data_IF_274833515087
#
_entry.id   IF_274833515087
#
_cell.length_a   1.000
_cell.length_b   1.000
_cell.length_c   1.000
_cell.angle_alpha   90.00
_cell.angle_beta   90.00
_cell.angle_gamma   90.00
#
_symmetry.space_group_name_H-M   'P 1'
#
loop_
_entity.id
_entity.type
_entity.pdbx_description
1 polymer ?
#
# COMPACT_ATOMS: atom_id res chain seq x y z
N UNK A 1 -1.21 42.32 28.92
CA UNK A 1 -0.02 41.79 28.68
C UNK A 1 -0.09 40.08 28.33
N UNK A 2 -0.05 40.11 26.80
CA UNK A 2 -0.46 38.69 25.91
C UNK A 2 1.06 38.34 25.82
N UNK A 3 1.02 37.03 26.11
CA UNK A 3 2.59 35.89 26.06
C UNK A 3 2.15 35.27 24.50
N UNK A 4 2.48 35.50 23.70
CA UNK A 4 2.05 34.74 21.99
C UNK A 4 3.12 33.46 22.28
N UNK A 5 3.11 32.20 22.81
CA UNK A 5 3.73 31.17 22.49
C UNK A 5 3.44 30.68 21.19
N UNK A 6 4.34 31.16 20.11
CA UNK A 6 4.67 30.47 18.66
C UNK A 6 4.81 29.39 18.82
N UNK A 7 4.01 28.37 18.59
CA UNK A 7 3.98 27.30 17.83
C UNK A 7 5.01 26.33 16.70
N UNK A 8 5.83 26.36 16.94
CA UNK A 8 7.16 25.78 15.64
C UNK A 8 6.03 24.71 15.08
N UNK A 9 5.85 24.90 14.08
CA UNK A 9 5.33 24.00 13.29
C UNK A 9 6.81 22.96 12.34
N UNK A 10 7.01 21.70 13.39
CA UNK A 10 7.69 20.81 12.43
C UNK A 10 7.26 20.39 10.93
N UNK A 11 7.62 21.11 10.20
CA UNK A 11 7.64 20.34 9.12
C UNK A 11 8.76 19.37 8.81
N UNK A 12 8.66 18.20 8.67
CA UNK A 12 8.95 16.99 8.28
C UNK A 12 9.22 17.04 6.53
N UNK A 13 10.14 17.88 6.55
CA UNK A 13 10.95 17.97 4.81
C UNK A 13 11.43 16.41 4.69
N UNK A 14 10.86 15.56 3.88
CA UNK A 14 11.72 14.53 3.74
C UNK A 14 12.85 15.50 2.70
N UNK A 15 13.86 14.92 2.93
CA UNK A 15 15.13 15.48 1.96
C UNK A 15 14.76 14.60 0.47
N UNK A 16 14.33 15.10 -0.23
CA UNK A 16 14.75 14.73 -1.69
C UNK A 16 15.83 14.86 -2.06
N UNK A 17 16.90 13.83 -1.79
CA UNK A 17 18.29 13.74 -2.40
C UNK A 17 18.24 13.60 -3.67
N UNK A 18 18.34 14.53 -4.25
CA UNK A 18 18.86 14.28 -5.75
C UNK A 18 20.08 13.97 -5.91
N UNK A 19 20.96 12.87 -5.94
CA UNK A 19 21.89 12.59 -5.89
C UNK A 19 22.42 12.56 -7.23
N UNK A 20 22.69 14.06 -7.75
CA UNK A 20 23.73 15.05 -8.89
C UNK A 20 25.01 14.38 -8.64
N UNK A 21 25.31 13.43 -9.37
CA UNK A 21 26.19 12.92 -9.57
C UNK A 21 27.11 11.52 -9.39
N UNK A 22 26.42 10.76 -9.42
CA UNK A 22 27.46 9.70 -9.45
C UNK A 22 27.28 8.76 -10.78
N UNK A 23 28.53 9.24 -11.80
CA UNK A 23 28.90 8.46 -13.09
C UNK A 23 29.47 7.42 -12.47
N UNK A 24 28.90 6.37 -12.17
CA UNK A 24 28.37 4.84 -12.62
C UNK A 24 28.41 4.60 -13.70
N UNK A 25 29.52 4.42 -14.72
CA UNK A 25 29.45 3.48 -15.38
C UNK A 25 28.83 2.07 -15.48
N UNK A 26 27.31 1.86 -15.33
CA UNK A 26 27.15 0.71 -15.47
C UNK A 26 27.77 0.01 -16.57
N UNK A 27 28.52 -1.23 -16.58
CA UNK A 27 28.82 -2.18 -17.07
C UNK A 27 27.80 -2.87 -17.49
N UNK A 28 27.12 -3.24 -18.85
CA UNK A 28 26.26 -3.53 -19.05
C UNK A 28 26.51 -5.26 -18.74
N UNK A 29 26.55 -5.64 -17.49
CA UNK A 29 26.67 -7.35 -17.16
C UNK A 29 25.14 -7.51 -17.09
N UNK A 30 24.69 -8.61 -18.28
CA UNK A 30 23.52 -9.19 -18.38
C UNK A 30 22.74 -9.76 -17.21
N UNK A 31 23.95 -10.15 -16.44
CA UNK A 31 23.52 -10.78 -15.10
C UNK A 31 23.00 -9.78 -13.99
N UNK A 32 23.38 -8.69 -13.99
CA UNK A 32 22.92 -7.86 -12.80
C UNK A 32 21.26 -7.05 -13.39
N UNK A 33 20.75 -7.66 -14.33
CA UNK A 33 19.18 -7.23 -14.69
C UNK A 33 18.30 -8.39 -15.62
N UNK A 34 18.72 -9.49 -14.08
CA UNK A 34 17.97 -10.81 -14.09
C UNK A 34 16.57 -10.36 -13.68
N UNK A 35 15.86 -10.23 -14.84
CA UNK A 35 13.78 -10.39 -14.29
C UNK A 35 13.67 -9.41 -13.70
N UNK A 36 13.12 -8.12 -14.01
CA UNK A 36 12.65 -7.33 -12.77
C UNK A 36 11.57 -7.88 -11.90
N UNK A 37 11.27 -7.71 -10.74
CA UNK A 37 10.62 -8.45 -9.87
C UNK A 37 9.46 -7.19 -9.83
N UNK A 38 8.32 -7.83 -10.62
CA UNK A 38 7.39 -6.92 -10.63
C UNK A 38 5.99 -6.56 -9.60
N UNK A 39 6.85 -7.29 -8.45
CA UNK A 39 5.72 -7.08 -7.66
C UNK A 39 5.83 -5.63 -6.87
N UNK A 40 7.11 -5.09 -7.14
CA UNK A 40 7.40 -3.71 -6.45
C UNK A 40 7.84 -2.38 -7.55
N UNK A 41 7.60 -2.63 -8.88
CA UNK A 41 8.00 -1.57 -9.70
C UNK A 41 6.56 -0.52 -9.90
N UNK A 42 5.85 -1.12 -9.46
CA UNK A 42 4.46 0.03 -9.60
C UNK A 42 4.16 1.14 -8.18
N UNK A 43 4.13 0.48 -7.18
CA UNK A 43 3.11 1.20 -6.05
C UNK A 43 2.15 0.71 -4.82
N UNK A 44 0.70 1.07 -5.38
CA UNK A 44 0.16 0.67 -4.50
C UNK A 44 -0.77 -0.29 -5.37
N UNK A 45 -0.72 -0.78 -6.25
CA UNK A 45 -1.08 -1.74 -7.61
C UNK A 45 -0.01 -2.52 -7.24
N UNK A 46 0.19 -3.59 -7.37
CA UNK A 46 1.66 -4.90 -7.56
C UNK A 46 1.64 -5.49 -8.34
N UNK A 47 2.67 -5.79 -9.26
CA UNK A 47 2.86 -6.88 -10.33
C UNK A 47 2.76 -8.50 -9.32
N UNK A 48 2.73 -9.72 -10.58
CA UNK A 48 2.37 -10.78 -10.40
C UNK A 48 4.01 -11.28 -10.09
N UNK A 49 5.15 -10.79 -9.79
CA UNK A 49 6.14 -11.14 -9.57
C UNK A 49 6.51 -11.95 -7.79
N UNK A 50 7.01 -12.70 -7.66
CA UNK A 50 7.49 -13.65 -6.48
C UNK A 50 8.80 -13.82 -6.35
N UNK A 51 9.48 -13.64 -5.36
CA UNK A 51 10.88 -13.81 -5.64
C UNK A 51 10.94 -15.40 -6.23
N UNK A 52 12.60 -15.38 -6.20
CA UNK A 52 13.07 -16.51 -6.55
C UNK A 52 13.17 -17.93 -5.48
N UNK A 53 13.33 -19.19 -6.01
CA UNK A 53 13.40 -20.26 -4.74
C UNK A 53 14.61 -20.09 -4.47
N UNK A 54 14.20 -19.66 -2.76
CA UNK A 54 15.46 -20.03 -1.88
C UNK A 54 15.41 -18.20 -1.47
N UNK A 55 14.95 -17.55 -2.43
CA UNK A 55 14.97 -15.96 -1.80
C UNK A 55 13.97 -15.17 -0.73
N UNK A 56 15.18 -14.86 0.11
CA UNK A 56 14.63 -14.32 1.34
C UNK A 56 15.01 -13.10 1.24
N UNK A 57 14.01 -12.38 1.86
CA UNK A 57 13.58 -10.24 1.98
C UNK A 57 13.46 -9.84 3.38
N UNK A 58 13.96 -9.38 3.74
CA UNK A 58 13.55 -7.78 4.78
C UNK A 58 13.51 -6.86 4.65
N UNK A 59 12.11 -6.47 4.45
CA UNK A 59 11.81 -4.90 4.33
C UNK A 59 10.67 -4.40 5.17
N UNK A 60 10.85 -2.87 4.86
CA UNK A 60 9.79 -1.86 5.71
C UNK A 60 9.33 -1.38 4.92
N UNK A 61 7.77 -1.61 4.91
CA UNK A 61 6.43 -1.27 3.98
C UNK A 61 5.55 -0.08 5.00
N UNK A 62 5.81 1.41 4.45
CA UNK A 62 4.98 2.21 5.82
C UNK A 62 3.94 3.05 4.25
N UNK A 63 2.53 2.39 4.76
CA UNK A 63 1.48 3.19 4.32
C UNK A 63 0.88 3.87 4.82
N UNK A 64 0.86 5.49 4.58
CA UNK A 64 0.52 6.80 5.15
C UNK A 64 -1.08 7.22 4.73
N UNK A 65 -2.08 7.60 5.42
CA UNK A 65 -3.22 8.35 5.12
C UNK A 65 -3.53 9.67 5.11
N UNK A 66 -3.62 11.00 4.65
CA UNK A 66 -3.80 11.90 4.95
C UNK A 66 -5.35 12.75 4.73
N UNK A 67 -5.48 13.27 5.49
CA UNK A 67 -6.48 14.65 5.26
C UNK A 67 -7.76 13.93 5.23
N UNK A 68 -9.04 14.02 6.20
CA UNK A 68 -10.12 14.01 6.10
C UNK A 68 -10.72 15.26 5.88
N UNK A 69 -12.23 15.08 6.39
CA UNK A 69 -13.11 16.06 6.05
C UNK A 69 -12.81 17.58 6.48
N UNK A 70 -12.19 17.48 7.69
CA UNK A 70 -11.94 18.34 8.73
C UNK A 70 -10.34 18.28 9.37
N UNK A 71 -10.01 19.35 10.55
CA UNK A 71 -8.99 19.22 11.57
C UNK A 71 -8.04 18.61 10.66
N UNK A 72 -7.19 18.29 11.65
CA UNK A 72 -5.53 17.30 11.06
C UNK A 72 -5.62 15.87 11.32
N UNK A 73 -5.33 15.27 10.37
CA UNK A 73 -5.48 13.74 10.37
C UNK A 73 -3.92 13.74 9.15
N UNK A 74 -3.76 12.45 10.17
CA UNK A 74 -2.36 11.41 9.72
C UNK A 74 -2.60 10.49 10.45
N UNK A 75 -2.79 8.85 9.62
CA UNK A 75 -2.40 8.04 10.31
C UNK A 75 -1.45 7.32 9.28
N UNK A 76 -0.60 6.51 9.83
CA UNK A 76 0.36 5.41 9.26
C UNK A 76 0.58 4.08 9.73
N UNK A 77 0.27 3.32 8.64
CA UNK A 77 1.12 1.57 9.23
C UNK A 77 2.27 1.15 8.27
N UNK A 78 2.97 0.53 9.20
CA UNK A 78 4.35 0.35 8.85
C UNK A 78 4.42 -1.55 8.97
N UNK A 79 4.17 -1.66 8.09
CA UNK A 79 4.75 -3.39 8.03
C UNK A 79 6.53 -3.70 7.87
N UNK A 80 6.52 -4.71 8.81
CA UNK A 80 8.51 -5.00 9.21
C UNK A 80 8.26 -6.79 8.61
N UNK A 81 8.55 -6.50 7.50
CA UNK A 81 8.40 -8.25 6.75
C UNK A 81 9.29 -8.53 6.85
N UNK A 82 9.23 -9.80 7.02
CA UNK A 82 10.02 -11.12 6.33
C UNK A 82 9.54 -12.02 5.48
N UNK A 83 10.24 -11.97 4.40
CA UNK A 83 9.99 -12.99 2.97
C UNK A 83 10.64 -14.19 2.92
N UNK A 84 10.28 -14.76 2.16
CA UNK A 84 10.69 -15.73 1.68
C UNK A 84 10.28 -16.87 0.37
N UNK A 85 10.63 -17.46 -0.40
CA UNK A 85 10.13 -18.31 -1.60
C UNK A 85 10.56 -19.33 -1.84
N UNK A 86 9.83 -20.24 -0.99
CA UNK A 86 10.48 -22.10 -0.68
C UNK A 86 10.75 -22.73 -2.19
N UNK A 87 9.70 -22.19 -3.13
CA UNK A 87 9.54 -22.39 -4.54
C UNK A 87 9.64 -21.24 -5.70
N UNK A 88 9.83 -21.77 -6.84
CA UNK A 88 9.01 -20.83 -8.06
C UNK A 88 7.93 -20.83 -8.24
N UNK A 89 6.95 -21.18 -7.07
CA UNK A 89 5.30 -21.00 -7.09
C UNK A 89 4.96 -20.32 -5.97
N UNK A 90 5.34 -20.31 -5.22
CA UNK A 90 4.47 -19.64 -3.57
C UNK A 90 5.60 -18.83 -2.95
N UNK A 91 5.37 -17.97 -2.61
CA UNK A 91 5.83 -16.82 -1.64
C UNK A 91 5.37 -16.46 -0.85
N UNK A 92 5.61 -16.55 0.37
CA UNK A 92 5.10 -16.19 2.22
C UNK A 92 5.93 -15.06 3.07
N UNK A 93 5.18 -13.85 3.26
CA UNK A 93 5.16 -13.16 3.91
C UNK A 93 4.75 -12.68 5.39
N UNK A 94 5.41 -12.62 6.15
CA UNK A 94 4.75 -12.21 8.09
C UNK A 94 5.61 -11.07 8.40
N UNK A 95 4.60 -10.38 9.50
CA UNK A 95 5.32 -9.83 10.31
C UNK A 95 4.66 -9.10 11.06
N UNK A 96 4.93 -7.73 12.39
CA UNK A 96 4.20 -6.89 12.83
C UNK A 96 4.24 -5.77 12.45
N UNK A 97 2.84 -5.24 12.46
CA UNK A 97 2.19 -4.12 12.29
C UNK A 97 2.27 -3.00 13.19
N UNK A 98 2.64 -1.88 13.12
CA UNK A 98 3.09 -0.62 13.49
C UNK A 98 2.55 0.45 13.67
N UNK A 99 1.35 1.56 13.31
CA UNK A 99 0.34 2.23 13.77
C UNK A 99 0.83 3.35 14.37
N UNK A 100 0.79 4.82 13.49
CA UNK A 100 1.00 6.07 14.22
C UNK A 100 -0.12 6.81 13.99
N UNK A 101 -0.32 7.48 14.60
CA UNK A 101 -2.22 8.39 14.80
C UNK A 101 -1.12 10.02 15.23
N UNK A 102 -1.56 10.68 14.35
CA UNK A 102 -2.09 12.36 14.75
C UNK A 102 -3.49 12.78 14.43
N UNK A 103 -4.32 12.61 15.07
CA UNK A 103 -5.54 13.00 14.42
C UNK A 103 -5.66 14.52 15.29
N UNK A 104 -6.91 15.30 15.28
CA UNK A 104 -7.18 16.33 15.88
C UNK A 104 -7.66 17.25 14.90
N UNK A 105 -9.16 17.68 16.26
CA UNK A 105 -10.46 18.04 15.72
C UNK A 105 -10.77 18.23 14.75
N UNK A 106 -10.77 16.45 14.22
CA UNK A 106 -11.51 15.50 12.94
C UNK A 106 -12.85 15.31 13.52
N UNK A 107 -13.76 15.29 12.81
CA UNK A 107 -15.02 15.63 13.14
C UNK A 107 -15.67 14.16 13.18
N UNK A 108 -16.07 13.35 13.96
CA UNK A 108 -16.40 11.59 14.77
C UNK A 108 -14.87 10.80 14.95
N UNK A 109 -13.94 11.82 15.20
CA UNK A 109 -12.71 10.91 15.78
C UNK A 109 -12.16 11.72 16.82
N UNK A 110 -11.80 10.90 17.83
CA UNK A 110 -11.37 11.06 19.22
C UNK A 110 -9.61 12.04 18.53
N UNK A 111 -9.46 12.94 19.27
CA UNK A 111 -8.15 13.46 19.16
C UNK A 111 -6.83 12.68 19.60
N UNK A 112 -5.89 12.23 18.89
CA UNK A 112 -5.26 10.71 19.03
C UNK A 112 -3.58 11.94 18.78
N UNK A 113 -2.74 10.91 19.44
CA UNK A 113 -1.64 11.31 18.96
C UNK A 113 -0.70 10.20 19.85
N UNK A 114 -0.79 8.95 18.72
CA UNK A 114 0.61 7.68 19.13
C UNK A 114 0.90 7.11 18.27
N UNK A 115 2.07 6.18 18.47
CA UNK A 115 2.69 5.46 18.62
C UNK A 115 2.08 3.74 19.33
N UNK A 116 1.96 2.68 18.11
CA UNK A 116 1.76 1.57 18.93
C UNK A 116 1.95 0.34 17.93
N UNK A 117 2.30 -1.09 18.24
CA UNK A 117 2.00 -2.02 18.13
C UNK A 117 0.68 -2.14 17.81
N UNK A 118 0.14 -1.67 16.14
CA UNK A 118 -1.24 -2.24 15.64
C UNK A 118 -1.44 -3.60 15.71
N UNK A 119 -0.70 -4.77 15.43
CA UNK A 119 -1.01 -5.84 15.30
C UNK A 119 -0.08 -7.45 14.32
N UNK A 120 -0.25 -8.17 13.58
CA UNK A 120 0.12 -8.71 13.23
C UNK A 120 -0.25 -8.90 11.07
N UNK A 121 0.47 -9.47 10.41
CA UNK A 121 0.11 -9.90 9.12
C UNK A 121 0.72 -11.25 8.78
N UNK A 122 0.22 -11.72 7.71
CA UNK A 122 1.05 -12.83 6.70
C UNK A 122 0.12 -13.29 5.16
N UNK A 123 1.00 -13.42 4.57
CA UNK A 123 0.34 -13.33 2.84
C UNK A 123 1.15 -14.38 2.67
N UNK A 124 0.31 -14.63 1.95
CA UNK A 124 0.81 -16.73 0.60
C UNK A 124 0.68 -15.73 -0.56
N UNK A 125 1.27 -15.97 -1.65
CA UNK A 125 1.11 -15.49 -3.06
C UNK A 125 1.61 -16.91 -3.56
N UNK A 126 1.06 -17.17 -4.56
CA UNK A 126 0.88 -18.19 -5.28
C UNK A 126 0.99 -17.95 -7.16
N UNK A 127 1.83 -18.38 -7.58
CA UNK A 127 2.48 -17.74 -8.87
C UNK A 127 1.54 -18.58 -10.28
N UNK A 128 0.02 -17.90 -10.38
CA UNK A 128 -0.80 -19.03 -11.09
C UNK A 128 -0.47 -19.43 -12.71
N UNK A 129 0.22 -18.17 -13.56
CA UNK A 129 0.69 -18.25 -14.46
C UNK A 129 2.20 -16.89 -14.44
N UNK A 130 3.19 -17.39 -15.43
CA UNK A 130 4.37 -17.18 -15.45
C UNK A 130 4.48 -16.48 -17.01
N UNK A 131 5.75 -15.52 -16.66
CA UNK A 131 5.38 -14.95 -18.20
C UNK A 131 6.86 -15.51 -18.39
N UNK A 132 6.36 -16.26 -20.04
CA UNK A 132 7.55 -16.63 -20.81
C UNK A 132 7.55 -16.40 -22.19
N UNK A 133 8.12 -17.09 -23.16
CA UNK A 133 8.24 -16.54 -24.01
C UNK A 133 7.23 -16.48 -25.78
N UNK A 134 6.04 -17.52 -25.19
CA UNK A 134 4.97 -17.47 -25.39
C UNK A 134 3.74 -15.92 -25.13
N UNK A 135 3.81 -15.82 -24.12
CA UNK A 135 3.23 -15.21 -23.12
C UNK A 135 3.78 -14.10 -22.47
N UNK A 136 3.70 -12.49 -22.76
CA UNK A 136 3.99 -11.64 -22.14
C UNK A 136 2.80 -11.47 -20.59
N UNK A 137 2.33 -12.13 -20.13
CA UNK A 137 0.90 -11.70 -19.45
C UNK A 137 1.92 -12.71 -18.04
N UNK A 138 1.83 -12.42 -16.77
CA UNK A 138 1.46 -13.29 -15.80
C UNK A 138 0.62 -13.09 -14.37
N UNK A 139 0.23 -13.81 -13.95
CA UNK A 139 -0.83 -13.77 -12.80
C UNK A 139 -0.33 -14.28 -11.40
N UNK A 140 -0.65 -13.62 -10.43
CA UNK A 140 -0.55 -14.24 -9.41
C UNK A 140 -1.96 -14.25 -8.09
N UNK A 141 -1.93 -14.98 -7.49
CA UNK A 141 -3.14 -14.98 -6.23
C UNK A 141 -2.66 -14.42 -4.66
N UNK A 142 -3.02 -13.41 -4.38
CA UNK A 142 -2.49 -13.31 -2.78
C UNK A 142 -3.75 -13.43 -1.78
N UNK A 143 -3.34 -13.66 -0.43
CA UNK A 143 -4.21 -14.40 0.68
C UNK A 143 -3.05 -12.88 1.23
N UNK A 144 -3.79 -12.34 2.22
CA UNK A 144 -3.24 -11.52 3.59
C UNK A 144 -4.05 -11.50 4.59
N UNK A 145 -3.78 -12.49 5.79
CA UNK A 145 -4.91 -12.75 6.77
C UNK A 145 -4.10 -11.29 7.79
N UNK A 146 -4.97 -10.72 8.34
CA UNK A 146 -4.15 -9.24 9.47
C UNK A 146 -5.24 -9.41 10.60
N UNK A 147 -4.52 -9.39 11.46
CA UNK A 147 -5.04 -9.24 13.06
C UNK A 147 -4.40 -7.85 13.44
N UNK A 148 -5.33 -6.88 14.05
CA UNK A 148 -5.38 -5.20 14.39
C UNK A 148 -5.79 -5.80 15.93
N UNK A 149 -5.24 -4.87 16.83
CA UNK A 149 -5.13 -4.66 17.97
C UNK A 149 -5.89 -2.58 18.19
N UNK A 150 -5.26 -1.99 16.82
CA UNK A 150 -5.16 -0.34 16.87
C UNK A 150 -6.10 -0.31 15.57
N UNK A 151 -6.84 0.34 15.48
CA UNK A 151 -8.30 0.69 14.54
C UNK A 151 -6.92 1.44 13.53
N UNK A 152 -6.34 1.01 12.16
CA UNK A 152 -6.32 2.02 11.35
C UNK A 152 -6.29 3.28 10.98
N UNK A 153 -7.73 3.86 11.18
CA UNK A 153 -8.04 4.90 10.96
C UNK A 153 -8.48 5.71 12.13
N UNK A 154 -8.73 5.56 12.63
CA UNK A 154 -9.05 5.86 14.38
C UNK A 154 -8.14 5.72 15.32
N UNK A 155 -7.40 4.82 14.91
CA UNK A 155 -5.84 4.76 16.16
C UNK A 155 -7.10 4.18 17.48
N UNK A 156 -7.90 3.94 17.42
CA UNK A 156 -9.15 3.16 18.32
C UNK A 156 -8.37 1.73 18.57
N UNK A 157 -9.00 1.44 20.26
CA UNK A 157 -8.09 -0.05 20.36
C UNK A 157 -10.08 -0.45 20.54
N UNK A 158 -9.23 -2.26 19.01
CA UNK A 158 -10.00 -3.02 18.86
C UNK A 158 -9.57 -4.51 18.43
N UNK A 159 -9.99 -5.41 18.66
CA UNK A 159 -9.91 -6.62 18.39
C UNK A 159 -10.92 -6.82 16.32
N UNK A 160 -10.01 -6.46 15.42
CA UNK A 160 -10.07 -6.53 14.23
C UNK A 160 -9.37 -7.89 13.53
N UNK A 161 -10.01 -8.14 12.65
CA UNK A 161 -9.52 -9.31 11.61
C UNK A 161 -9.86 -9.32 10.29
N UNK A 162 -8.95 -8.87 9.62
CA UNK A 162 -9.11 -9.13 8.08
C UNK A 162 -8.90 -9.71 6.81
N UNK A 163 -8.72 -9.75 6.07
CA UNK A 163 -8.56 -10.92 4.85
C UNK A 163 -8.45 -10.50 3.44
N UNK A 164 -7.23 -9.66 3.24
CA UNK A 164 -7.08 -8.94 1.70
C UNK A 164 -6.93 -10.25 0.89
N UNK A 165 -7.87 -10.47 -0.53
CA UNK A 165 -7.35 -11.32 -1.16
C UNK A 165 -7.48 -10.57 -2.83
N UNK A 166 -6.36 -10.65 -3.25
CA UNK A 166 -6.02 -9.82 -4.67
C UNK A 166 -5.56 -11.27 -5.70
N UNK A 167 -5.89 -10.88 -6.97
CA UNK A 167 -5.62 -11.20 -8.29
C UNK A 167 -4.66 -10.05 -8.84
N UNK A 168 -3.74 -10.59 -9.01
CA UNK A 168 -2.41 -9.62 -9.69
C UNK A 168 -1.91 -10.06 -10.75
N UNK A 169 -2.12 -9.09 -11.79
CA UNK A 169 -1.63 -9.24 -13.33
C UNK A 169 -0.68 -8.42 -13.76
N UNK A 170 0.32 -8.87 -14.27
CA UNK A 170 0.71 -8.04 -15.30
C UNK A 170 1.55 -8.65 -16.63
N UNK A 171 2.12 -7.42 -17.45
CA UNK A 171 2.09 -7.64 -18.65
C UNK A 171 3.37 -6.58 -19.09
N UNK A 172 4.16 -7.30 -19.97
CA UNK A 172 5.21 -7.00 -20.53
C UNK A 172 5.06 -6.09 -21.58
N UNK A 173 4.82 -4.97 -21.52
CA UNK A 173 4.62 -4.75 -23.12
C UNK A 173 5.83 -4.08 -24.16
N UNK A 174 6.90 -3.92 -23.75
CA UNK A 174 8.53 -3.31 -24.15
C UNK A 174 9.40 -4.54 -23.43
N UNK A 175 10.22 -5.21 -23.88
CA UNK A 175 10.78 -5.86 -23.24
C UNK A 175 12.07 -5.26 -22.54
N UNK A 176 11.96 -5.56 -21.34
CA UNK A 176 12.82 -5.44 -20.01
C UNK A 176 12.27 -3.14 -19.82
N UNK A 177 11.32 -3.14 -20.23
CA UNK A 177 10.94 -1.61 -20.63
C UNK A 177 10.06 -0.79 -19.95
N UNK A 178 8.74 -1.47 -20.21
CA UNK A 178 7.16 -0.98 -20.16
C UNK A 178 6.42 -2.47 -19.88
N UNK A 179 5.63 -1.88 -18.59
CA UNK A 179 5.27 -2.42 -17.95
C UNK A 179 4.14 -2.23 -17.52
N UNK A 180 2.91 -3.36 -17.71
CA UNK A 180 1.32 -2.84 -16.92
C UNK A 180 0.93 -3.88 -15.96
N UNK A 181 0.09 -3.32 -15.06
CA UNK A 181 -0.29 -3.96 -13.72
C UNK A 181 -1.79 -3.61 -13.90
N UNK A 182 -2.54 -4.60 -13.42
CA UNK A 182 -3.53 -4.41 -12.62
C UNK A 182 -4.08 -5.50 -11.66
N UNK A 183 -4.51 -5.51 -10.12
CA UNK A 183 -5.19 -6.17 -9.42
C UNK A 183 -6.93 -6.01 -9.23
N UNK A 184 -6.97 -7.11 -8.50
CA UNK A 184 -8.34 -7.51 -8.61
C UNK A 184 -8.95 -7.72 -7.06
N UNK A 185 -9.37 -6.88 -6.10
CA UNK A 185 -9.08 -6.69 -4.42
C UNK A 185 -10.60 -6.84 -3.97
N UNK A 186 -10.51 -7.69 -2.70
CA UNK A 186 -11.63 -7.91 -1.98
C UNK A 186 -11.31 -8.18 -0.49
N UNK A 187 -11.30 -7.48 0.37
CA UNK A 187 -11.00 -6.96 1.65
C UNK A 187 -12.09 -7.56 2.68
N UNK A 188 -12.49 -8.61 2.77
CA UNK A 188 -13.44 -8.48 4.14
C UNK A 188 -12.99 -8.49 5.53
N UNK A 189 -13.55 -7.17 6.55
CA UNK A 189 -13.21 -7.64 7.66
C UNK A 189 -14.28 -7.37 8.76
N UNK A 190 -13.68 -7.51 10.04
CA UNK A 190 -14.98 -7.90 11.07
C UNK A 190 -13.98 -7.20 12.35
N UNK A 191 -14.57 -6.06 13.27
CA UNK A 191 -14.43 -5.35 13.83
C UNK A 191 -15.22 -5.95 15.21
N UNK A 192 -14.39 -5.79 16.41
CA UNK A 192 -15.04 -5.87 17.55
C UNK A 192 -14.53 -4.52 18.37
N UNK A 193 -15.14 -3.30 18.88
CA UNK A 193 -14.54 -2.67 19.22
C UNK A 193 -15.32 -2.91 21.33
N UNK A 194 -13.88 -2.91 21.73
CA UNK A 194 -14.14 -3.23 23.54
C UNK A 194 -14.91 -2.24 24.39
N UNK A 195 -14.34 -1.38 24.16
CA UNK A 195 -15.00 0.20 24.60
C UNK A 195 -16.11 0.46 24.04
N UNK A 196 -17.01 0.30 22.81
CA UNK A 196 -18.21 0.85 22.13
C UNK A 196 -19.63 0.61 22.99
N UNK A 197 -20.37 1.15 22.57
CA UNK A 197 -21.66 0.84 23.18
C UNK A 197 -22.16 -0.12 22.65
N UNK A 198 -21.80 -1.71 22.15
CA UNK A 198 -22.54 -2.31 21.45
C UNK A 198 -21.52 -3.75 21.33
N UNK A 199 -22.49 -4.66 22.06
CA UNK A 199 -21.96 -5.91 22.28
C UNK A 199 -21.32 -6.43 21.13
N UNK A 200 -21.52 -5.98 19.90
CA UNK A 200 -21.37 -6.94 18.53
C UNK A 200 -20.29 -7.03 18.15
N UNK A 201 -19.99 -7.64 16.84
CA UNK A 201 -18.67 -7.91 15.88
C UNK A 201 -19.29 -6.81 14.25
N UNK A 202 -18.86 -5.90 14.30
CA UNK A 202 -19.49 -5.11 13.32
C UNK A 202 -18.21 -5.81 11.47
N UNK A 203 -18.86 -6.06 10.87
CA UNK A 203 -18.69 -6.17 9.32
C UNK A 203 -18.64 -5.55 8.31
N UNK A 204 -17.50 -5.22 7.75
CA UNK A 204 -17.46 -4.79 6.19
C UNK A 204 -16.91 -5.10 5.40
N UNK A 205 -16.95 -4.65 4.26
CA UNK A 205 -15.85 -5.29 2.82
C UNK A 205 -15.67 -4.02 2.12
N UNK A 206 -13.87 -3.80 1.63
CA UNK A 206 -13.65 -3.35 0.12
C UNK A 206 -13.24 -4.02 -0.82
N UNK A 207 -14.31 -3.12 -1.93
CA UNK A 207 -13.48 -4.05 -3.19
C UNK A 207 -13.21 -3.28 -3.92
N UNK A 208 -12.18 -3.75 -4.94
CA UNK A 208 -11.50 -2.41 -5.50
C UNK A 208 -10.62 -2.91 -7.03
N UNK A 209 -10.28 -2.03 -7.64
CA UNK A 209 -9.78 -2.43 -8.76
C UNK A 209 -8.43 -1.48 -9.16
N UNK A 210 -7.51 -2.00 -9.76
CA UNK A 210 -6.61 -0.91 -9.99
C UNK A 210 -5.61 -1.19 -11.45
N UNK A 211 -5.02 -0.35 -11.66
CA UNK A 211 -4.06 -0.30 -13.01
C UNK A 211 -3.34 0.01 -12.92
N UNK A 212 -1.42 0.09 -13.00
CA UNK A 212 -0.54 0.78 -13.50
C UNK A 212 0.28 1.20 -14.63
N UNK A 213 0.86 1.46 -14.97
CA UNK A 213 2.02 1.80 -15.92
C UNK A 213 3.24 1.65 -15.42
N UNK A 214 4.32 0.85 -15.66
CA UNK A 214 5.59 1.43 -14.71
C UNK A 214 6.77 1.42 -15.99
N UNK A 215 7.65 2.42 -16.63
CA UNK A 215 8.66 2.82 -17.56
C UNK A 215 9.67 2.69 -16.93
N UNK A 216 10.73 1.83 -17.35
CA UNK A 216 12.07 1.86 -17.12
C UNK A 216 13.00 2.97 -17.67
N UNK A 217 13.46 4.14 -16.96
CA UNK A 217 14.18 5.14 -17.53
C UNK A 217 15.64 4.96 -17.62
N UNK A 218 16.06 4.55 -16.64
CA UNK A 218 17.58 4.15 -16.37
C UNK A 218 17.21 2.70 -15.92
N UNK A 219 18.07 1.41 -15.60
CA UNK A 219 18.29 0.12 -15.41
C UNK A 219 17.68 -0.25 -14.13
N UNK A 220 18.20 0.62 -13.22
CA UNK A 220 18.07 0.79 -11.69
C UNK A 220 16.74 1.63 -11.55
N UNK A 221 16.21 2.40 -12.38
CA UNK A 221 14.87 3.48 -11.83
C UNK A 221 13.81 3.14 -12.92
N UNK A 222 12.70 2.75 -12.40
CA UNK A 222 11.08 2.70 -13.13
C UNK A 222 10.57 4.07 -13.13
N UNK A 223 9.84 5.13 -13.33
CA UNK A 223 8.64 5.61 -12.99
C UNK A 223 7.42 5.11 -13.57
N UNK A 224 6.24 5.37 -12.98
CA UNK A 224 4.97 5.37 -13.33
C UNK A 224 4.01 5.99 -12.85
N UNK A 225 2.56 5.83 -13.13
CA UNK A 225 1.83 6.38 -12.31
C UNK A 225 0.30 4.90 -12.17
N UNK A 226 -0.28 5.22 -11.54
CA UNK A 226 -1.32 4.14 -11.13
C UNK A 226 -2.74 5.09 -10.97
N UNK A 227 -3.55 4.29 -10.82
CA UNK A 227 -5.05 4.31 -10.53
C UNK A 227 -5.88 3.32 -9.82
N UNK A 228 -6.84 3.94 -8.66
CA UNK A 228 -7.34 3.10 -8.62
C UNK A 228 -8.74 3.24 -8.10
N UNK A 229 -9.90 2.10 -8.25
CA UNK A 229 -10.91 2.73 -7.61
C UNK A 229 -11.24 1.52 -6.38
N UNK A 230 -12.07 2.08 -5.21
CA UNK A 230 -12.33 1.36 -4.41
C UNK A 230 -14.10 1.51 -4.16
N UNK A 231 -14.40 0.47 -3.75
CA UNK A 231 -15.79 0.67 -2.94
C UNK A 231 -15.82 0.00 -1.85
N UNK A 232 -16.60 0.52 -0.95
CA UNK A 232 -16.44 0.40 0.64
C UNK A 232 -18.20 0.11 0.74
N UNK A 233 -18.40 -1.18 1.91
CA UNK A 233 -19.68 -1.77 1.89
C UNK A 233 -19.79 -2.35 3.73
N UNK A 234 -20.97 -1.89 4.27
CA UNK A 234 -21.25 -2.72 5.24
C UNK A 234 -21.65 -4.04 4.87
N UNK A 235 -21.23 -4.79 5.86
CA UNK A 235 -21.00 -6.25 5.55
C UNK A 235 -20.22 -7.13 4.82
N UNK A 236 -19.85 -7.74 5.54
CA UNK A 236 -19.02 -8.63 4.70
C UNK A 236 -18.52 -9.18 3.06
N UNK A 237 -20.01 -9.80 2.86
CA UNK A 237 -20.41 -9.65 1.49
C UNK A 237 -20.84 -8.84 0.16
N UNK A 238 -20.46 -7.22 0.38
CA UNK A 238 -20.84 -6.29 -0.48
C UNK A 238 -22.48 -5.97 -0.22
N UNK A 239 -22.92 -5.76 1.17
CA UNK A 239 -24.14 -5.96 1.35
C UNK A 239 -24.81 -4.93 1.04
N UNK A 240 -24.26 -3.69 2.07
CA UNK A 240 -24.73 -2.18 1.79
C UNK A 240 -23.88 -1.48 1.18
N UNK A 241 -23.56 -0.62 0.25
CA UNK A 241 -22.36 0.29 -0.25
C UNK A 241 -22.89 1.35 -0.04
N UNK A 242 -21.76 1.58 1.10
CA UNK A 242 -21.38 3.17 1.79
C UNK A 242 -20.93 4.70 1.22
N UNK A 243 -20.25 4.13 0.27
CA UNK A 243 -19.22 4.75 -0.58
C UNK A 243 -17.79 4.28 -1.94
N UNK A 244 -17.62 5.00 -2.48
CA UNK A 244 -16.07 4.57 -3.59
C UNK A 244 -15.07 5.92 -3.57
N UNK A 245 -14.35 5.59 -3.94
CA UNK A 245 -13.46 6.41 -4.62
C UNK A 245 -12.59 6.21 -5.50
N UNK A 246 -12.00 7.02 -6.02
CA UNK A 246 -11.26 7.08 -7.69
C UNK A 246 -10.03 8.08 -6.69
N UNK A 247 -8.47 7.13 -7.18
CA UNK A 247 -7.51 7.68 -6.73
C UNK A 247 -6.46 7.43 -7.98
N UNK A 248 -5.76 8.64 -8.09
CA UNK A 248 -4.37 8.96 -9.05
C UNK A 248 -2.81 8.91 -8.63
N UNK A 249 -2.05 8.64 -9.08
CA UNK A 249 -0.92 9.40 -8.65
C UNK A 249 0.23 8.75 -9.25
N UNK A 250 1.23 9.29 -9.11
CA UNK A 250 2.72 8.88 -9.49
C UNK A 250 3.47 7.89 -8.52
N UNK A 251 4.16 6.44 -9.17
CA UNK A 251 5.10 5.71 -8.59
C UNK A 251 6.21 5.79 -8.90
N UNK A 252 7.05 5.08 -8.18
CA UNK A 252 8.99 5.45 -8.55
C UNK A 252 9.04 4.36 -7.76
N UNK A 253 10.23 3.17 -8.43
CA UNK A 253 11.01 2.75 -7.98
C UNK A 253 12.76 2.25 -7.95
N UNK A 254 13.71 2.27 -6.80
CA UNK A 254 15.14 2.60 -7.53
C UNK A 254 15.73 1.54 -7.11
N UNK A 255 16.36 0.80 -7.46
CA UNK A 255 17.47 -0.15 -7.38
C UNK A 255 18.72 0.47 -6.82
N UNK A 256 18.90 0.59 -5.40
CA UNK A 256 19.76 1.50 -4.40
C UNK A 256 20.82 0.60 -4.76
N UNK A 257 21.00 -1.16 -4.49
CA UNK A 257 22.37 -1.61 -4.52
C UNK A 257 21.87 -3.28 -5.37
N UNK A 258 22.86 -4.15 -5.49
CA UNK A 258 22.51 -5.97 -5.83
C UNK A 258 21.48 -6.06 -4.71
N UNK A 259 20.76 -5.68 -3.69
CA UNK A 259 20.04 -6.95 -3.19
C UNK A 259 18.77 -5.33 -2.33
N UNK A 260 18.95 -4.20 -2.53
CA UNK A 260 18.74 -3.29 -1.96
C UNK A 260 18.01 -2.45 -3.06
N UNK A 261 16.51 -2.45 -2.90
CA UNK A 261 15.51 -1.26 -3.45
C UNK A 261 14.61 -0.67 -2.85
N UNK A 262 14.17 0.38 -3.23
CA UNK A 262 12.66 1.16 -2.90
C UNK A 262 11.80 1.56 -4.12
N UNK A 263 10.50 1.09 -3.35
CA UNK A 263 9.38 1.96 -4.26
C UNK A 263 8.67 2.97 -3.55
N UNK A 264 7.94 3.94 -3.98
CA UNK A 264 7.91 5.16 -3.61
C UNK A 264 6.15 5.18 -4.32
N UNK A 265 5.13 5.50 -3.58
CA UNK A 265 4.00 5.84 -4.22
C UNK A 265 3.56 7.08 -3.75
N UNK A 266 2.44 8.23 -4.27
CA UNK A 266 1.63 9.09 -3.29
C UNK A 266 0.38 9.26 -4.93
N UNK A 267 -1.12 8.86 -3.88
CA UNK A 267 -2.04 9.00 -4.50
C UNK A 267 -2.87 10.22 -3.93
N UNK A 268 -3.52 10.69 -4.65
CA UNK A 268 -4.62 11.30 -4.25
C UNK A 268 -6.20 10.87 -4.58
N UNK A 269 -6.90 11.47 -4.03
CA UNK A 269 -8.62 11.10 -3.98
C UNK A 269 -9.04 12.05 -5.22
N UNK A 270 -9.59 11.69 -6.52
CA UNK A 270 -9.62 12.71 -7.54
C UNK A 270 -11.03 12.79 -7.22
N UNK A 271 -11.80 11.67 -7.32
CA UNK A 271 -13.49 11.66 -6.72
C UNK A 271 -13.72 11.07 -6.69
N UNK A 272 -15.09 10.42 -5.74
CA UNK A 272 -15.26 9.90 -4.47
C UNK A 272 -16.88 10.17 -4.30
N UNK A 273 -17.61 8.92 -4.03
CA UNK A 273 -19.14 9.10 -3.59
C UNK A 273 -18.90 8.78 -1.86
N UNK A 274 -19.94 9.60 -1.26
CA UNK A 274 -20.00 9.04 0.17
C UNK A 274 -21.35 9.08 0.60
N UNK A 275 -22.09 8.06 1.15
CA UNK A 275 -23.40 8.01 0.96
C UNK A 275 -24.24 8.80 2.17
N UNK A 276 -23.37 9.05 3.09
CA UNK A 276 -23.99 10.10 4.25
C UNK A 276 -23.74 11.35 3.44
N UNK A 277 -22.48 11.73 2.76
CA UNK A 277 -22.54 13.29 2.25
C UNK A 277 -22.63 13.28 0.57
N UNK A 278 -23.76 13.23 0.17
CA UNK A 278 -24.04 12.73 -0.96
C UNK A 278 -23.60 14.64 -1.99
N UNK A 279 -23.41 15.17 -1.05
CA UNK A 279 -22.91 16.66 -1.48
C UNK A 279 -21.28 17.13 -1.80
N UNK A 280 -20.62 16.42 -1.25
CA UNK A 280 -19.05 15.94 -1.53
C UNK A 280 -18.82 15.11 -2.85
N UNK A 281 -17.74 15.77 -3.72
CA UNK A 281 -17.29 15.33 -4.31
C UNK A 281 -16.04 14.03 -4.27
N UNK A 282 -16.02 14.45 -2.93
CA UNK A 282 -14.79 13.13 -2.62
C UNK A 282 -15.51 12.16 -1.21
N UNK A 283 -14.76 11.25 -1.06
CA UNK A 283 -15.31 10.53 -0.08
C UNK A 283 -14.10 10.58 0.87
N UNK A 284 -14.67 11.27 1.83
CA UNK A 284 -13.94 11.32 3.28
C UNK A 284 -14.19 11.18 4.33
N UNK A 285 -15.05 10.52 4.33
CA UNK A 285 -15.81 9.64 5.73
C UNK A 285 -15.30 7.85 5.18
N UNK A 286 -14.82 7.89 4.36
CA UNK A 286 -14.67 6.17 4.67
C UNK A 286 -12.94 6.26 4.59
N UNK A 287 -12.77 6.98 3.44
CA UNK A 287 -11.39 7.08 2.22
C UNK A 287 -10.62 8.28 3.05
N UNK A 288 -9.02 8.29 2.85
CA UNK A 288 -8.36 9.62 3.33
C UNK A 288 -7.99 10.60 1.57
N UNK A 289 -7.76 11.97 1.70
CA UNK A 289 -8.25 12.96 0.94
C UNK A 289 -6.58 12.09 -0.16
N UNK A 290 -5.36 12.13 0.66
CA UNK A 290 -4.68 11.30 0.15
C UNK A 290 -3.94 10.17 0.60
N UNK A 291 -2.93 9.20 0.28
CA UNK A 291 -2.33 8.03 0.41
C UNK A 291 -0.91 8.43 0.02
N UNK A 292 0.19 7.64 0.69
CA UNK A 292 1.30 7.60 0.35
C UNK A 292 1.98 6.03 0.99
N UNK A 293 2.87 5.54 -0.23
CA UNK A 293 3.66 4.33 0.02
C UNK A 293 4.83 4.44 0.24
N UNK A 294 5.72 3.73 1.06
CA UNK A 294 6.84 4.14 0.92
C UNK A 294 7.75 2.36 1.69
N UNK A 295 8.34 1.84 0.44
CA UNK A 295 9.11 0.49 0.50
C UNK A 295 10.05 0.38 1.01
N UNK A 296 11.30 -0.36 1.88
CA UNK A 296 12.81 -0.23 1.37
C UNK A 296 12.58 -1.69 1.79
N UNK A 297 13.16 -2.50 1.19
CA UNK A 297 13.57 -4.22 1.13
C UNK A 297 15.15 -4.20 0.73
N UNK A 298 15.79 -5.26 1.37
CA UNK A 298 16.65 -5.94 1.34
C UNK A 298 16.45 -7.45 1.36
N UNK A 299 17.06 -7.96 -0.23
CA UNK A 299 16.89 -9.27 -0.73
C UNK A 299 18.36 -9.39 0.30
N UNK A 300 18.50 -11.17 0.06
CA UNK A 300 19.39 -12.51 0.91
C UNK A 300 19.78 -13.49 0.66
#
# INVERSE_FOLDING_TARGET
MFNVRTARAIVFAAPFVVAAGFGARAQDNPAFYRDVETKYIFGFTEGSGIGLEGEKEFSLETVARMGKRDGRYWASETKLEYEFTPNQYVQFELGPLVSTHVIKDVTDMDNRNQLAMSGFFGEVRYLLLDRGPSSPLAITLSAEPEWHRIDETSGARVKNFGLELKVNADLELIKNRLYLAGNLLYEPEATHDPDGIGAGWEKESTGGISAAISYRIVPSVFVGAELWYLRHYEGAWFNTFTGDAFFLGPTAYVQLGRKVFMTAAWNVQVHGRDVDDPGSSLNLGEFSRQRGKLKLAVEF
#
